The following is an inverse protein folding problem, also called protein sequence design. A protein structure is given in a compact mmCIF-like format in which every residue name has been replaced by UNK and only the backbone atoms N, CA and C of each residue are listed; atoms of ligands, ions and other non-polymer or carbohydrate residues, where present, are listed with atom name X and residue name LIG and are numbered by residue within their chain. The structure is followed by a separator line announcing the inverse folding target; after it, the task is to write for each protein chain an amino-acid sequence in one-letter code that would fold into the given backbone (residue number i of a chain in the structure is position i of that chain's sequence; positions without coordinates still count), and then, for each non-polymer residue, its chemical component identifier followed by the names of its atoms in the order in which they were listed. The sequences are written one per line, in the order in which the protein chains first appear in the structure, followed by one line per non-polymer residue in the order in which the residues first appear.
data_IF_261194739317
#
_entry.id   IF_261194739317
#
_cell.length_a   1.000
_cell.length_b   1.000
_cell.length_c   1.000
_cell.angle_alpha   90.00
_cell.angle_beta   90.00
_cell.angle_gamma   90.00
#
_symmetry.space_group_name_H-M   'P 1'
#
loop_
_entity.id
_entity.type
_entity.pdbx_description
1 polymer ?
#
# COMPACT_ATOMS: atom_id res chain seq x y z
N UNK A 1 -2.03 -20.34 4.11
CA UNK A 1 -3.86 -20.40 4.45
C UNK A 1 -3.77 -19.32 5.25
N UNK A 2 -4.38 -18.22 5.03
CA UNK A 2 -5.03 -16.80 5.78
C UNK A 2 -5.74 -17.38 6.74
N UNK A 3 -5.90 -16.96 8.12
CA UNK A 3 -6.60 -17.60 9.36
C UNK A 3 -8.06 -17.18 8.74
N UNK A 4 -8.73 -17.84 9.80
CA UNK A 4 -10.28 -17.90 9.24
C UNK A 4 -11.11 -15.96 10.06
N UNK A 5 -10.29 -15.93 11.07
CA UNK A 5 -10.25 -14.48 11.51
C UNK A 5 -9.91 -13.18 10.60
N UNK A 6 -8.86 -13.37 9.85
CA UNK A 6 -8.60 -12.44 8.71
C UNK A 6 -9.96 -12.34 7.48
N UNK A 7 -10.53 -13.52 7.53
CA UNK A 7 -11.37 -13.67 6.23
C UNK A 7 -12.63 -12.75 6.71
N UNK A 8 -13.09 -13.15 8.49
CA UNK A 8 -13.93 -12.02 8.96
C UNK A 8 -13.93 -10.88 9.35
N UNK A 9 -12.29 -10.72 9.53
CA UNK A 9 -12.05 -9.35 9.88
C UNK A 9 -12.59 -8.11 7.91
N UNK A 10 -11.76 -8.88 7.08
CA UNK A 10 -11.73 -8.31 5.92
C UNK A 10 -13.45 -8.49 5.52
N UNK A 11 -14.81 -8.70 5.64
CA UNK A 11 -15.88 -8.17 5.68
C UNK A 11 -16.29 -7.60 6.45
N UNK A 12 -15.88 -6.95 7.61
CA UNK A 12 -16.09 -5.87 8.36
C UNK A 12 -15.09 -4.64 7.92
N UNK A 13 -14.39 -4.88 6.94
CA UNK A 13 -13.72 -3.77 5.95
C UNK A 13 -14.81 -2.69 5.31
N UNK A 14 -15.66 -1.64 5.98
CA UNK A 14 -16.63 -0.76 5.31
C UNK A 14 -15.60 -0.19 4.19
N UNK A 15 -16.41 0.08 3.18
CA UNK A 15 -16.13 0.90 2.16
C UNK A 15 -16.13 2.27 2.29
N UNK A 16 -15.45 2.94 2.70
CA UNK A 16 -15.45 4.49 3.16
C UNK A 16 -14.42 5.05 3.26
N UNK A 17 -13.97 6.17 2.23
CA UNK A 17 -12.99 7.01 1.45
C UNK A 17 -12.99 7.76 2.93
N UNK A 18 -12.64 7.75 3.87
CA UNK A 18 -12.78 8.79 5.30
C UNK A 18 -11.24 9.17 5.33
N UNK A 19 -10.48 8.42 5.06
CA UNK A 19 -8.53 8.92 4.97
C UNK A 19 -8.06 8.75 3.79
N UNK A 20 -7.67 10.06 3.67
CA UNK A 20 -7.11 10.29 2.55
C UNK A 20 -5.67 9.36 2.43
N UNK A 21 -6.03 8.82 1.48
CA UNK A 21 -3.73 7.88 1.01
C UNK A 21 -2.87 8.68 1.86
N UNK A 22 -2.54 9.82 1.79
CA UNK A 22 -1.37 10.74 1.86
C UNK A 22 -1.40 10.67 3.56
N UNK A 23 -2.68 10.54 4.17
CA UNK A 23 -2.80 10.43 5.59
C UNK A 23 -2.48 9.08 6.21
N UNK A 24 -2.56 7.76 5.33
CA UNK A 24 -2.60 7.17 5.72
C UNK A 24 -1.03 6.45 5.33
N UNK A 25 -0.79 7.10 4.48
CA UNK A 25 1.13 6.97 3.99
C UNK A 25 1.53 7.28 5.30
N UNK A 26 1.32 8.56 5.96
CA UNK A 26 2.36 9.64 6.60
C UNK A 26 2.23 8.69 8.54
N UNK A 27 0.61 7.96 8.68
CA UNK A 27 0.41 7.02 9.84
C UNK A 27 1.27 5.97 9.39
N UNK A 28 1.32 5.31 8.04
CA UNK A 28 2.31 4.25 8.34
C UNK A 28 3.83 4.44 8.86
N UNK A 29 3.85 5.62 7.61
CA UNK A 29 5.96 5.77 7.51
C UNK A 29 6.15 6.25 9.69
N UNK A 30 5.33 6.97 10.45
CA UNK A 30 5.15 7.47 11.35
C UNK A 30 5.18 5.83 12.31
N UNK A 31 4.45 5.07 12.14
CA UNK A 31 4.14 3.56 12.68
C UNK A 31 5.43 2.98 12.89
N UNK A 32 5.80 2.74 11.36
CA UNK A 32 7.33 1.55 10.99
C UNK A 32 8.49 2.32 11.98
N UNK A 33 8.62 3.39 11.58
CA UNK A 33 9.62 4.19 12.81
C UNK A 33 9.78 4.01 14.51
N UNK A 34 8.72 3.88 14.90
CA UNK A 34 8.21 4.13 16.09
C UNK A 34 8.19 2.36 16.76
N UNK A 35 7.79 1.09 15.42
CA UNK A 35 7.84 0.21 15.84
C UNK A 35 9.64 -0.55 15.57
N UNK A 36 10.01 0.24 15.11
CA UNK A 36 11.83 -0.43 14.70
C UNK A 36 12.65 0.13 15.80
N UNK A 37 11.84 1.13 16.65
CA UNK A 37 12.55 1.21 17.59
C UNK A 37 12.23 0.47 18.86
N UNK A 38 11.38 -0.05 19.48
CA UNK A 38 10.99 -1.38 20.02
C UNK A 38 11.27 -2.57 19.38
N UNK A 39 11.50 -2.74 18.10
CA UNK A 39 11.28 -4.24 17.90
C UNK A 39 12.64 -4.12 16.81
N UNK A 40 14.10 -3.97 17.09
CA UNK A 40 15.02 -3.63 16.15
C UNK A 40 15.20 -4.81 14.69
N UNK A 41 15.19 -6.30 15.72
CA UNK A 41 15.10 -7.71 14.75
C UNK A 41 13.96 -7.75 14.13
N UNK A 42 12.87 -7.07 14.25
CA UNK A 42 11.52 -7.68 13.52
C UNK A 42 11.59 -6.86 11.99
N UNK A 43 11.38 -8.20 11.26
CA UNK A 43 11.36 -7.85 9.52
C UNK A 43 9.76 -6.79 9.26
N UNK A 44 9.89 -5.95 8.74
CA UNK A 44 9.00 -5.30 8.27
C UNK A 44 9.04 -5.29 6.85
N UNK A 45 7.67 -5.41 6.79
CA UNK A 45 7.03 -5.25 5.36
C UNK A 45 5.92 -4.27 4.70
N UNK A 46 5.83 -3.71 3.86
CA UNK A 46 4.74 -3.16 3.55
C UNK A 46 4.50 -3.23 2.29
N UNK A 47 2.74 -3.59 2.12
CA UNK A 47 2.00 -3.35 0.90
C UNK A 47 0.60 -2.16 0.46
N UNK A 48 1.21 -1.88 -0.39
CA UNK A 48 -0.19 -0.78 -1.03
C UNK A 48 -0.82 -1.39 -1.71
N UNK A 49 -1.88 -1.90 -1.16
CA UNK A 49 -3.24 -1.96 -2.68
C UNK A 49 -4.15 -1.28 -3.37
N UNK A 50 -3.74 0.01 -4.85
CA UNK A 50 -4.47 1.11 -4.78
C UNK A 50 -4.80 1.24 -6.55
N UNK A 51 -5.75 1.62 -6.56
CA UNK A 51 -6.34 1.95 -8.11
C UNK A 51 -5.61 3.09 -8.75
N UNK A 52 -4.64 4.03 -8.05
CA UNK A 52 -3.70 4.91 -8.10
C UNK A 52 -4.54 6.30 -8.29
N UNK A 53 -5.69 6.06 -7.33
CA UNK A 53 -6.31 7.79 -6.69
C UNK A 53 -5.36 8.32 -6.26
N UNK A 54 -5.13 9.21 -6.69
CA UNK A 54 -4.08 10.36 -5.75
C UNK A 54 -4.40 12.08 -6.31
N UNK A 55 -4.47 12.69 -5.85
CA UNK A 55 -4.59 14.35 -6.37
C UNK A 55 -3.23 14.49 -6.74
N UNK A 56 -2.38 15.13 -8.11
CA UNK A 56 -1.12 15.48 -8.11
C UNK A 56 -0.68 16.63 -6.87
N UNK A 57 0.11 16.63 -6.89
CA UNK A 57 0.59 17.70 -5.66
C UNK A 57 1.50 17.82 -4.44
N UNK A 58 0.73 16.61 -3.34
CA UNK A 58 1.48 16.54 -2.27
C UNK A 58 2.83 15.07 -2.08
N UNK A 59 3.97 15.87 -2.09
CA UNK A 59 5.08 14.94 -1.44
C UNK A 59 4.53 13.58 -0.90
N UNK A 60 4.94 12.68 -1.50
CA UNK A 60 4.66 11.12 -0.62
C UNK A 60 5.59 11.06 0.55
N UNK A 61 5.64 10.54 1.52
CA UNK A 61 6.50 10.42 2.56
C UNK A 61 7.53 8.86 2.56
N UNK A 62 8.36 9.16 3.04
CA UNK A 62 9.15 7.87 2.72
C UNK A 62 9.14 6.59 3.69
N UNK A 63 8.85 5.70 2.96
CA UNK A 63 8.66 4.48 3.94
C UNK A 63 9.85 3.89 4.14
N UNK A 64 10.31 3.71 5.10
CA UNK A 64 11.78 2.90 5.80
C UNK A 64 11.53 1.76 5.63
N UNK A 65 10.84 0.95 5.12
CA UNK A 65 11.03 -0.73 5.09
C UNK A 65 10.78 -1.24 3.24
N UNK A 66 11.02 -2.67 3.06
CA UNK A 66 10.77 -2.74 1.58
C UNK A 66 9.29 -3.56 2.15
N UNK A 67 8.46 -2.76 0.46
CA UNK A 67 7.58 -2.73 0.44
C UNK A 67 7.00 -2.98 -1.23
N UNK A 68 6.15 -3.20 -1.47
CA UNK A 68 5.44 -3.64 -2.99
C UNK A 68 3.82 -2.84 -2.99
N UNK A 69 3.79 -1.97 -4.07
CA UNK A 69 2.87 -1.80 -4.90
C UNK A 69 2.29 -2.50 -5.43
N UNK A 70 0.67 -2.90 -5.25
CA UNK A 70 -0.56 -4.05 -6.60
C UNK A 70 -1.19 -2.95 -6.90
N UNK A 71 -1.01 -2.70 -7.97
CA UNK A 71 -1.79 -1.76 -8.98
C UNK A 71 -3.24 -2.54 -9.13
N UNK A 72 -5.00 -2.38 -9.02
CA UNK A 72 -5.53 -2.64 -8.96
C UNK A 72 -6.17 -1.84 -10.52
N UNK A 73 -5.93 -1.24 -10.58
CA UNK A 73 -6.39 -0.69 -12.23
C UNK A 73 -6.78 -1.27 -12.95
N UNK A 74 -7.81 -1.64 -13.72
CA UNK A 74 -8.84 -2.73 -14.43
C UNK A 74 -9.79 -1.90 -15.65
N UNK A 75 -9.17 -0.41 -15.67
CA UNK A 75 -9.88 -0.08 -16.96
C UNK A 75 -9.59 -0.18 -18.48
N UNK A 76 -10.28 0.02 -18.92
CA UNK A 76 -9.70 -0.01 -20.52
C UNK A 76 -8.36 0.61 -21.27
N UNK A 77 -8.13 1.84 -20.29
CA UNK A 77 -7.05 2.83 -20.60
C UNK A 77 -6.64 2.17 -19.29
N UNK A 78 -5.57 2.36 -19.01
CA UNK A 78 -4.37 2.35 -18.34
C UNK A 78 -3.79 4.09 -18.03
N UNK A 79 -3.95 4.90 -16.75
CA UNK A 79 -3.35 5.49 -16.35
C UNK A 79 -1.57 6.20 -15.67
N UNK A 80 -1.62 4.73 -15.06
CA UNK A 80 -0.49 4.37 -14.96
C UNK A 80 -0.16 5.48 -13.90
N UNK A 81 -0.96 5.68 -12.83
CA UNK A 81 -0.41 6.74 -11.34
C UNK A 81 -0.22 5.72 -10.69
N UNK A 82 -0.18 4.30 -10.44
CA UNK A 82 -0.09 3.25 -9.51
C UNK A 82 1.60 2.98 -9.59
N UNK A 83 2.26 2.85 -10.63
CA UNK A 83 2.98 2.64 -11.36
C UNK A 83 3.89 3.81 -11.33
N UNK A 84 3.63 5.11 -11.52
CA UNK A 84 4.30 6.46 -10.81
C UNK A 84 4.71 6.75 -8.88
N UNK A 85 3.63 6.34 -8.86
CA UNK A 85 2.92 6.01 -6.88
C UNK A 85 4.26 5.10 -6.64
N UNK A 86 3.94 4.55 -7.23
CA UNK A 86 6.10 3.24 -6.52
C UNK A 86 6.81 3.59 -6.26
N UNK A 87 7.22 4.28 -7.78
CA UNK A 87 8.52 5.04 -7.73
C UNK A 87 8.97 6.38 -6.82
N UNK A 88 8.06 7.12 -6.85
CA UNK A 88 7.90 7.73 -5.93
C UNK A 88 7.87 7.53 -4.21
N UNK A 89 7.56 6.59 -3.76
CA UNK A 89 7.38 5.85 -2.64
C UNK A 89 8.61 4.89 -2.57
N UNK A 90 9.59 4.68 -3.99
CA UNK A 90 10.54 3.66 -3.66
C UNK A 90 10.18 2.37 -3.53
N UNK A 91 9.01 1.20 -4.06
CA UNK A 91 8.43 -0.18 -3.94
C UNK A 91 8.73 -0.32 -4.96
N UNK A 92 8.22 -1.59 -4.76
CA UNK A 92 8.32 -2.59 -6.17
C UNK A 92 6.95 -2.34 -6.46
N UNK A 93 6.69 -2.95 -8.02
CA UNK A 93 5.32 -2.82 -8.18
C UNK A 93 5.15 -3.84 -8.69
N UNK A 94 3.28 -4.46 -8.69
CA UNK A 94 3.31 -5.30 -10.13
C UNK A 94 1.72 -5.56 -9.86
N UNK A 95 1.52 -5.30 -11.36
CA UNK A 95 -0.22 -4.95 -11.61
C UNK A 95 -1.27 -6.44 -11.00
N UNK A 96 -2.06 -6.52 -10.35
CA UNK A 96 -3.07 -7.67 -9.73
C UNK A 96 -3.33 -8.82 -10.57
N UNK A 97 -3.40 -8.85 -11.50
CA UNK A 97 -3.36 -9.58 -12.83
C UNK A 97 -1.98 -10.23 -13.08
N UNK A 98 -1.09 -9.86 -12.76
CA UNK A 98 0.39 -10.48 -13.00
C UNK A 98 0.51 -11.59 -11.60
N UNK A 99 -0.06 -10.77 -10.43
CA UNK A 99 0.44 -12.04 -9.35
C UNK A 99 -0.75 -13.45 -9.50
N UNK A 100 -1.53 -13.73 -10.49
CA UNK A 100 -2.07 -15.04 -10.83
C UNK A 100 -0.88 -15.96 -11.28
N UNK A 101 0.26 -15.39 -11.55
CA UNK A 101 1.56 -16.55 -12.24
C UNK A 101 2.02 -17.01 -11.12
N UNK A 102 2.40 -16.89 -9.89
CA UNK A 102 2.60 -16.37 -8.10
C UNK A 102 1.89 -17.63 -7.64
#
# INVERSE_FOLDING_TARGET
KASAALNQWLLTLGAGGGTPLLEALADVAQWLKTRRKQFAEEQQRFLLLTDGRLKDGPALPAIECPGLLIDMERGPIRLGKSRRMAADLALEYTHIDELKQL
#
